data_IF_403994216629
#
_entry.id   IF_403994216629
#
_cell.length_a   1.000
_cell.length_b   1.000
_cell.length_c   1.000
_cell.angle_alpha   90.00
_cell.angle_beta   90.00
_cell.angle_gamma   90.00
#
_symmetry.space_group_name_H-M   'P 1'
#
loop_
_entity.id
_entity.type
_entity.pdbx_description
1 polymer ?
#
# COMPACT_ATOMS: atom_id res chain seq x y z
N UNK A 1 71.10 44.41 14.09
CA UNK A 1 70.43 43.90 12.87
C UNK A 1 71.93 42.72 12.59
N UNK A 2 70.91 41.51 12.69
CA UNK A 2 71.45 39.82 12.98
C UNK A 2 72.02 39.72 11.63
N UNK A 3 73.59 39.02 11.98
CA UNK A 3 74.31 38.06 11.26
C UNK A 3 74.03 36.73 11.65
N UNK A 4 74.04 36.04 10.49
CA UNK A 4 75.03 34.74 10.28
C UNK A 4 74.25 33.59 10.83
N UNK A 5 74.28 32.52 9.61
CA UNK A 5 74.48 30.96 9.54
C UNK A 5 73.91 29.92 10.32
N UNK A 6 73.68 29.32 9.86
CA UNK A 6 74.48 27.45 9.57
C UNK A 6 74.77 26.16 10.32
N UNK A 7 74.37 25.21 9.88
CA UNK A 7 74.62 24.06 10.13
C UNK A 7 74.03 23.33 11.48
N UNK A 8 73.78 21.82 11.22
CA UNK A 8 74.22 20.78 11.96
C UNK A 8 73.26 20.38 12.91
N UNK A 9 72.71 18.75 12.83
CA UNK A 9 72.85 17.75 13.60
C UNK A 9 71.69 17.41 14.79
N UNK A 10 70.94 16.85 14.96
CA UNK A 10 70.41 15.44 16.23
C UNK A 10 70.17 16.29 17.44
N UNK A 11 68.77 16.07 17.49
CA UNK A 11 68.48 15.05 18.82
C UNK A 11 66.78 14.46 18.59
N UNK A 12 67.14 13.19 18.73
CA UNK A 12 66.16 12.46 18.72
C UNK A 12 65.12 12.36 19.85
N UNK A 13 63.90 12.22 19.46
CA UNK A 13 63.16 11.78 20.27
C UNK A 13 61.85 11.20 19.84
N UNK A 14 62.30 9.51 19.77
CA UNK A 14 61.44 8.63 19.46
C UNK A 14 60.30 8.61 20.41
N UNK A 15 59.59 9.11 19.84
CA UNK A 15 57.86 8.38 19.90
C UNK A 15 57.25 7.70 18.55
N UNK A 16 57.33 6.42 19.82
CA UNK A 16 56.70 4.90 19.34
C UNK A 16 55.05 5.29 19.17
N UNK A 17 54.85 5.67 18.24
CA UNK A 17 53.39 5.49 17.92
C UNK A 17 53.25 4.20 17.33
N UNK A 18 52.80 3.39 18.29
CA UNK A 18 52.05 2.09 17.98
C UNK A 18 50.36 1.84 16.96
N UNK A 19 51.02 2.01 15.52
CA UNK A 19 49.72 2.46 15.34
C UNK A 19 48.97 0.59 15.17
N UNK A 20 47.96 0.81 15.97
CA UNK A 20 47.25 -0.52 16.19
C UNK A 20 45.72 0.05 15.25
N UNK A 21 46.96 -1.32 14.09
CA UNK A 21 45.67 -1.38 12.88
C UNK A 21 44.85 -2.24 13.71
N UNK A 22 43.36 -2.12 14.04
CA UNK A 22 42.18 -2.14 14.27
C UNK A 22 41.45 -2.26 12.63
N UNK A 23 41.85 -3.88 12.08
CA UNK A 23 41.05 -4.53 11.15
C UNK A 23 39.50 -3.29 11.23
N UNK A 24 39.38 -2.48 10.03
CA UNK A 24 38.01 -2.21 9.59
C UNK A 24 37.58 -3.89 8.86
N UNK A 25 36.54 -4.00 9.70
CA UNK A 25 35.50 -5.19 9.52
C UNK A 25 34.33 -4.33 9.01
N UNK A 26 34.03 -5.00 7.63
CA UNK A 26 33.26 -4.23 6.86
C UNK A 26 31.89 -4.53 7.89
N UNK A 27 31.18 -3.41 8.52
CA UNK A 27 30.15 -3.86 9.22
C UNK A 27 28.87 -3.85 8.42
N UNK A 28 28.55 -5.13 7.85
CA UNK A 28 27.86 -5.19 7.28
C UNK A 28 26.29 -4.95 8.02
N UNK A 29 25.72 -3.79 6.95
CA UNK A 29 24.38 -3.04 7.55
C UNK A 29 23.28 -4.65 7.28
N UNK A 30 22.82 -5.31 8.44
CA UNK A 30 21.78 -5.66 8.53
C UNK A 30 20.72 -5.11 8.54
N UNK A 31 20.10 -5.49 6.59
CA UNK A 31 19.05 -4.64 6.36
C UNK A 31 17.88 -4.57 7.57
N UNK A 32 17.84 -3.99 8.36
CA UNK A 32 16.76 -3.64 9.45
C UNK A 32 15.09 -4.03 8.45
N UNK A 33 14.90 -5.11 9.10
CA UNK A 33 13.60 -6.00 8.86
C UNK A 33 12.42 -4.98 8.83
N UNK A 34 12.19 -4.08 7.44
CA UNK A 34 11.10 -3.29 7.59
C UNK A 34 9.55 -4.06 8.67
N UNK A 35 9.25 -3.67 9.23
CA UNK A 35 8.17 -4.18 9.93
C UNK A 35 6.82 -3.89 9.00
N UNK A 36 6.23 -4.91 8.22
CA UNK A 36 5.44 -5.01 7.11
C UNK A 36 3.81 -4.45 7.47
N UNK A 37 3.82 -3.67 7.11
CA UNK A 37 2.57 -2.17 7.94
C UNK A 37 1.70 -2.70 6.77
N UNK A 38 1.37 -3.19 5.87
CA UNK A 38 0.14 -3.58 4.94
C UNK A 38 0.28 -4.72 4.47
N UNK A 39 -0.94 -5.47 4.37
CA UNK A 39 -1.08 -6.72 3.56
C UNK A 39 -0.81 -6.83 1.86
N UNK A 40 -0.47 -5.58 1.12
CA UNK A 40 0.14 -5.54 -0.34
C UNK A 40 1.63 -5.44 -0.15
N UNK A 41 2.33 -4.96 1.22
CA UNK A 41 3.55 -5.22 1.51
C UNK A 41 4.07 -6.38 1.54
N UNK A 42 3.24 -7.13 2.80
CA UNK A 42 3.43 -8.63 3.19
C UNK A 42 3.03 -9.98 1.25
N UNK A 43 2.02 -9.38 0.98
CA UNK A 43 1.78 -10.31 -0.92
C UNK A 43 3.49 -9.84 -1.38
N UNK A 44 3.69 -8.60 -1.87
CA UNK A 44 4.49 -8.39 -2.68
C UNK A 44 5.91 -9.33 -2.31
N UNK A 45 6.44 -9.32 -0.94
CA UNK A 45 7.61 -10.11 -0.46
C UNK A 45 7.35 -11.35 -0.12
N UNK A 46 6.19 -12.43 0.27
CA UNK A 46 6.49 -13.79 0.01
C UNK A 46 6.24 -14.33 -1.36
N UNK A 47 5.72 -13.86 -2.36
CA UNK A 47 5.00 -13.99 -3.99
C UNK A 47 6.98 -14.57 -4.31
N UNK A 48 7.20 -15.47 -5.08
CA UNK A 48 8.01 -15.90 -5.88
C UNK A 48 8.20 -14.53 -6.83
N UNK A 49 9.79 -14.16 -7.01
CA UNK A 49 10.00 -13.30 -8.11
C UNK A 49 10.10 -13.76 -9.37
N UNK A 50 9.03 -13.33 -10.23
CA UNK A 50 9.05 -13.81 -11.83
C UNK A 50 10.17 -12.51 -12.71
N UNK A 51 10.57 -13.27 -13.64
CA UNK A 51 11.30 -12.10 -14.71
C UNK A 51 10.58 -10.95 -15.39
N UNK A 52 10.70 -9.74 -15.16
CA UNK A 52 10.18 -8.62 -15.66
C UNK A 52 10.55 -8.34 -17.29
N UNK A 53 9.41 -8.14 -18.15
CA UNK A 53 9.30 -7.57 -19.41
C UNK A 53 10.05 -6.37 -20.07
N UNK A 54 10.60 -6.07 -20.30
CA UNK A 54 10.85 -4.35 -21.34
C UNK A 54 9.80 -3.37 -20.27
N UNK A 55 8.23 -3.26 -20.84
CA UNK A 55 7.38 -2.94 -20.72
C UNK A 55 7.12 -2.79 -19.47
N UNK A 56 7.15 -4.22 -18.14
CA UNK A 56 6.86 -3.62 -17.18
C UNK A 56 7.83 -2.93 -16.20
N UNK A 57 9.19 -3.05 -16.66
CA UNK A 57 10.15 -2.14 -16.22
C UNK A 57 10.02 -0.56 -16.45
N UNK A 58 9.60 -0.40 -18.13
CA UNK A 58 8.99 0.89 -18.18
C UNK A 58 8.23 1.61 -17.34
N UNK A 59 6.53 0.75 -17.04
CA UNK A 59 5.56 1.38 -16.25
C UNK A 59 6.07 1.24 -14.83
N UNK A 60 6.89 0.79 -14.46
CA UNK A 60 7.07 1.01 -13.15
C UNK A 60 7.71 1.98 -12.38
N UNK A 61 8.70 2.08 -13.63
CA UNK A 61 9.48 3.10 -13.41
C UNK A 61 8.20 4.48 -13.19
N UNK A 62 7.66 4.96 -14.65
CA UNK A 62 6.75 5.64 -14.65
C UNK A 62 5.85 5.56 -13.48
N UNK A 63 5.27 4.80 -13.48
CA UNK A 63 4.22 4.62 -11.94
C UNK A 63 4.56 5.52 -10.65
N UNK A 64 6.23 5.20 -10.21
CA UNK A 64 6.60 5.30 -9.33
C UNK A 64 6.89 6.94 -9.74
N UNK A 65 6.71 7.55 -10.34
CA UNK A 65 6.89 8.90 -10.64
C UNK A 65 5.11 9.72 -10.57
N UNK A 66 4.87 8.83 -11.25
CA UNK A 66 3.38 9.38 -11.71
C UNK A 66 2.55 9.33 -9.65
N UNK A 67 2.79 8.45 -9.07
CA UNK A 67 2.05 8.95 -7.56
C UNK A 67 3.02 9.28 -7.24
N UNK A 68 4.03 10.13 -7.29
CA UNK A 68 4.80 11.52 -6.54
C UNK A 68 4.62 12.67 -7.25
N UNK A 69 4.02 12.59 -8.50
CA UNK A 69 3.33 13.55 -9.01
C UNK A 69 1.89 13.92 -8.34
N UNK A 70 1.00 13.12 -8.26
CA UNK A 70 -0.21 12.97 -7.39
C UNK A 70 -0.28 13.44 -5.77
N UNK A 71 1.14 12.86 -5.23
CA UNK A 71 1.33 13.59 -4.02
C UNK A 71 1.88 15.18 -3.70
N UNK A 72 2.57 15.36 -4.61
CA UNK A 72 3.50 16.65 -4.62
C UNK A 72 2.24 17.58 -5.28
N UNK A 73 1.60 17.15 -6.15
CA UNK A 73 0.54 18.38 -6.17
C UNK A 73 -0.54 18.68 -5.43
N UNK A 74 -0.76 17.98 -4.48
CA UNK A 74 -1.86 17.48 -3.28
C UNK A 74 -1.17 17.94 -2.25
N UNK A 75 -0.02 18.09 -2.07
CA UNK A 75 0.90 18.49 -0.98
C UNK A 75 0.69 20.95 -0.97
N UNK A 76 1.70 20.41 -2.69
CA UNK A 76 1.78 21.77 -3.29
C UNK A 76 -0.04 22.29 -2.93
N UNK A 77 -1.35 22.21 -3.43
CA UNK A 77 -2.00 22.53 -3.56
C UNK A 77 -3.24 22.72 -2.08
N UNK A 78 -2.79 21.73 -0.88
CA UNK A 78 -2.66 21.91 0.25
C UNK A 78 -2.36 23.34 1.45
N UNK A 79 -1.26 23.89 0.92
CA UNK A 79 -0.76 24.84 1.55
C UNK A 79 -1.48 25.74 0.91
N UNK A 80 -2.16 25.97 -0.62
CA UNK A 80 -2.95 27.38 -0.93
C UNK A 80 -4.07 26.86 -0.22
N UNK A 81 -5.05 25.78 -0.34
CA UNK A 81 -6.30 25.80 0.16
C UNK A 81 -6.40 24.57 1.03
N UNK A 82 -6.31 24.94 2.70
CA UNK A 82 -6.34 24.24 4.10
C UNK A 82 -7.13 23.26 4.25
N UNK A 83 -7.57 22.66 3.20
CA UNK A 83 -8.52 21.61 3.14
C UNK A 83 -7.83 19.94 3.44
N UNK A 84 -8.83 19.44 4.34
CA UNK A 84 -8.12 17.85 5.12
C UNK A 84 -7.73 17.14 3.90
N UNK A 85 -8.44 17.24 2.44
CA UNK A 85 -8.84 16.04 1.53
C UNK A 85 -7.43 16.09 0.59
N UNK A 86 -6.96 17.01 0.77
CA UNK A 86 -5.35 17.50 -0.19
C UNK A 86 -4.17 16.55 1.04
N UNK A 87 -3.93 17.11 1.86
CA UNK A 87 -3.26 16.28 3.16
C UNK A 87 -3.15 14.77 3.31
N UNK A 88 -5.02 14.55 3.04
CA UNK A 88 -5.44 13.09 3.68
C UNK A 88 -4.90 12.40 2.29
N UNK A 89 -5.17 12.62 0.99
CA UNK A 89 -4.91 11.86 -0.27
C UNK A 89 -3.33 12.23 -0.42
N UNK A 90 -2.50 12.80 -0.44
CA UNK A 90 -1.28 13.14 -0.66
C UNK A 90 -0.41 11.56 0.85
N UNK A 91 -1.04 12.07 1.44
CA UNK A 91 -0.49 10.68 2.69
C UNK A 91 -0.65 9.11 1.98
N UNK A 92 -2.28 9.10 1.38
CA UNK A 92 -2.21 8.00 0.54
C UNK A 92 -1.53 7.36 -0.42
N UNK A 93 -0.97 8.63 -1.09
CA UNK A 93 0.11 8.52 -2.38
C UNK A 93 1.45 8.16 -1.97
N UNK A 94 1.68 8.69 -0.71
CA UNK A 94 3.04 8.61 -0.22
C UNK A 94 2.50 7.17 0.15
N UNK A 95 2.04 5.68 0.60
CA UNK A 95 1.79 4.76 0.49
C UNK A 95 1.59 4.01 -1.15
N UNK A 96 1.04 4.52 -1.84
CA UNK A 96 1.28 4.13 -3.43
C UNK A 96 2.72 4.09 -3.45
N UNK A 97 3.42 5.29 -3.93
CA UNK A 97 4.84 5.52 -4.09
C UNK A 97 5.58 4.20 -3.08
N UNK A 98 5.49 4.50 -1.79
CA UNK A 98 6.28 2.72 -0.86
C UNK A 98 5.83 1.54 -1.90
N UNK A 99 4.64 1.19 -2.26
CA UNK A 99 4.33 -0.50 -2.56
C UNK A 99 5.01 -0.14 -3.65
N UNK A 100 5.43 1.01 -4.89
CA UNK A 100 6.34 0.29 -6.27
C UNK A 100 7.71 0.57 -5.95
N UNK A 101 7.96 1.20 -4.98
CA UNK A 101 9.22 1.20 -4.49
C UNK A 101 9.73 -0.26 -4.36
N UNK A 102 8.95 -0.95 -3.08
CA UNK A 102 8.93 -2.06 -2.61
C UNK A 102 9.50 -2.87 -4.35
N UNK A 103 8.69 -3.00 -5.17
CA UNK A 103 8.81 -3.03 -6.34
C UNK A 103 10.48 -3.29 -7.17
N UNK A 104 10.76 -1.47 -7.09
CA UNK A 104 12.05 -1.58 -7.63
C UNK A 104 12.83 -2.26 -6.85
N UNK A 105 12.71 -2.17 -5.39
CA UNK A 105 13.84 -2.81 -4.82
C UNK A 105 14.08 -4.42 -5.07
N UNK A 106 12.70 -4.75 -4.62
CA UNK A 106 12.94 -6.59 -5.22
C UNK A 106 13.54 -6.81 -6.20
N UNK A 107 13.34 -6.01 -7.49
CA UNK A 107 13.69 -6.29 -8.83
C UNK A 107 14.81 -5.28 -8.75
N UNK A 108 15.49 -4.81 -7.83
CA UNK A 108 17.20 -4.06 -8.06
C UNK A 108 16.48 -3.06 -9.55
N UNK A 109 16.01 -2.36 -9.40
CA UNK A 109 15.62 -0.98 -10.20
C UNK A 109 16.13 -0.13 -9.71
N UNK A 110 16.86 1.59 -10.59
CA UNK A 110 17.27 2.32 -10.48
C UNK A 110 15.77 2.67 -10.10
N UNK A 111 16.02 3.79 -8.87
CA UNK A 111 14.59 4.67 -8.38
C UNK A 111 14.68 6.09 -8.66
N UNK A 112 13.65 6.78 -9.91
CA UNK A 112 13.78 7.66 -10.36
C UNK A 112 13.39 8.91 -9.10
N UNK A 113 13.19 8.70 -8.54
CA UNK A 113 12.48 9.15 -7.35
C UNK A 113 13.61 9.52 -6.17
N UNK A 114 14.28 8.54 -6.06
CA UNK A 114 15.84 8.83 -5.32
C UNK A 114 16.88 9.48 -5.61
N UNK A 115 17.05 9.11 -7.37
CA UNK A 115 17.56 9.98 -8.39
C UNK A 115 17.72 11.58 -8.21
N UNK A 116 16.61 11.98 -8.25
CA UNK A 116 16.01 13.26 -8.04
C UNK A 116 16.14 13.69 -6.33
N UNK A 117 16.31 13.24 -5.80
CA UNK A 117 16.36 13.45 -4.13
C UNK A 117 14.95 13.52 -3.29
N UNK A 118 14.15 12.66 -3.81
CA UNK A 118 12.93 12.56 -3.56
C UNK A 118 11.51 14.49 -3.23
N UNK A 119 12.88 15.72 -3.80
CA UNK A 119 11.88 16.77 -3.69
C UNK A 119 10.83 17.03 -4.32
N UNK A 120 9.73 17.92 -3.53
CA UNK A 120 8.47 18.52 -4.33
C UNK A 120 8.82 18.70 -5.35
N UNK A 121 8.00 18.48 -6.05
CA UNK A 121 7.78 19.16 -7.48
C UNK A 121 8.71 18.97 -8.49
N UNK A 122 9.66 18.04 -8.28
CA UNK A 122 11.12 17.65 -9.10
C UNK A 122 10.86 16.01 -9.49
N UNK A 123 11.64 16.14 -10.49
CA UNK A 123 10.81 14.95 -11.46
C UNK A 123 11.82 15.00 -12.97
N UNK A 124 12.31 13.12 -12.60
CA UNK A 124 13.11 12.90 -13.72
C UNK A 124 12.72 13.08 -15.41
N UNK A 125 11.63 12.49 -15.15
CA UNK A 125 10.63 12.61 -16.43
C UNK A 125 10.43 14.00 -16.80
N UNK A 126 10.63 14.46 -17.70
CA UNK A 126 10.40 15.87 -18.50
C UNK A 126 8.87 16.24 -18.68
N UNK A 127 8.57 14.90 -19.29
CA UNK A 127 6.79 15.05 -19.48
C UNK A 127 6.14 15.05 -17.87
N UNK A 128 6.19 14.73 -16.81
CA UNK A 128 5.85 14.79 -15.85
C UNK A 128 5.77 15.77 -14.87
N UNK A 129 7.23 16.29 -14.98
CA UNK A 129 7.79 17.80 -14.47
C UNK A 129 6.86 18.75 -15.24
N UNK A 130 6.89 18.69 -16.23
CA UNK A 130 5.78 20.06 -17.56
C UNK A 130 4.01 19.29 -16.74
N UNK A 131 3.58 18.50 -16.44
CA UNK A 131 2.35 18.07 -16.56
C UNK A 131 2.11 18.80 -14.65
N UNK A 132 3.23 18.39 -13.41
CA UNK A 132 3.47 19.34 -12.29
C UNK A 132 2.88 20.63 -12.38
N UNK A 133 3.99 20.88 -13.32
CA UNK A 133 4.07 22.94 -13.39
C UNK A 133 2.21 23.35 -13.82
N UNK A 134 1.99 22.44 -14.84
CA UNK A 134 0.59 23.06 -15.30
C UNK A 134 -0.63 22.80 -14.67
N UNK A 135 -0.43 21.40 -13.42
CA UNK A 135 -1.40 21.07 -12.60
C UNK A 135 -1.49 22.35 -11.53
N UNK A 136 -0.49 22.06 -10.66
CA UNK A 136 0.15 23.24 -10.21
C UNK A 136 -0.45 24.81 -9.95
N UNK A 137 -0.26 25.64 -11.29
CA UNK A 137 -0.70 26.50 -11.87
C UNK A 137 -2.24 26.96 -12.31
N UNK A 138 -2.83 25.43 -12.80
CA UNK A 138 -4.28 25.61 -12.94
C UNK A 138 -4.77 25.45 -11.29
N UNK A 139 -4.34 24.74 -10.22
CA UNK A 139 -5.16 24.32 -9.17
C UNK A 139 -4.78 25.71 -8.04
N UNK A 140 -3.71 26.49 -8.11
CA UNK A 140 -3.81 28.08 -7.68
C UNK A 140 -4.75 28.91 -8.28
N UNK A 141 -5.65 28.61 -9.10
CA UNK A 141 -6.54 29.63 -9.78
C UNK A 141 -7.67 29.86 -8.93
N UNK A 142 -8.19 29.08 -8.17
CA UNK A 142 -9.51 28.33 -7.11
C UNK A 142 -9.30 27.47 -6.76
N UNK A 143 -10.12 27.21 -5.60
CA UNK A 143 -10.35 25.92 -4.88
C UNK A 143 -11.15 24.81 -5.68
N UNK A 144 -12.03 25.41 -6.91
CA UNK A 144 -13.00 24.51 -7.67
C UNK A 144 -11.78 24.17 -8.67
N UNK A 145 -10.59 24.86 -8.78
CA UNK A 145 -9.89 24.37 -10.04
C UNK A 145 -8.59 23.52 -9.52
N UNK A 146 -8.25 23.46 -7.99
CA UNK A 146 -7.95 22.44 -7.37
C UNK A 146 -8.11 20.99 -6.93
N UNK A 147 -9.70 20.79 -6.72
CA UNK A 147 -10.33 20.05 -6.39
C UNK A 147 -10.66 19.16 -7.94
N UNK A 148 -10.49 20.29 -8.93
CA UNK A 148 -10.91 19.41 -10.42
C UNK A 148 -9.18 18.87 -11.04
N UNK A 149 -8.32 19.38 -10.44
CA UNK A 149 -6.69 19.48 -10.32
C UNK A 149 -6.90 17.74 -10.22
N UNK A 150 -7.18 17.87 -8.85
CA UNK A 150 -7.44 15.98 -7.73
C UNK A 150 -8.20 15.15 -8.56
N UNK A 151 -9.31 15.65 -9.04
CA UNK A 151 -9.46 14.55 -9.84
C UNK A 151 -9.33 14.06 -11.34
N UNK A 152 -8.48 15.35 -11.90
CA UNK A 152 -7.51 14.94 -13.04
C UNK A 152 -6.64 14.29 -13.24
N UNK A 153 -5.91 14.00 -11.59
CA UNK A 153 -4.74 13.15 -11.79
C UNK A 153 -5.39 11.42 -11.09
N UNK A 154 -6.51 11.29 -10.63
CA UNK A 154 -6.97 10.26 -10.24
C UNK A 154 -7.26 9.60 -11.83
N UNK A 155 -8.18 10.71 -12.62
CA UNK A 155 -8.72 10.04 -13.88
C UNK A 155 -7.08 9.61 -15.16
N UNK A 156 -6.10 10.48 -14.69
CA UNK A 156 -5.24 10.30 -15.50
C UNK A 156 -4.88 8.71 -14.73
N UNK A 157 -4.50 8.26 -13.60
CA UNK A 157 -4.02 7.44 -12.94
C UNK A 157 -4.67 6.10 -13.12
N UNK A 158 -5.82 6.35 -12.98
CA UNK A 158 -6.95 4.76 -13.37
C UNK A 158 -6.36 4.70 -14.63
N UNK A 159 -6.75 5.21 -15.75
CA UNK A 159 -6.20 5.01 -17.18
C UNK A 159 -4.63 4.64 -17.39
N UNK A 160 -3.65 5.09 -16.65
CA UNK A 160 -2.50 4.76 -17.05
C UNK A 160 -2.14 2.95 -16.28
N UNK A 161 -2.84 2.89 -15.52
CA UNK A 161 -3.31 1.73 -14.37
C UNK A 161 -3.21 0.41 -15.32
N UNK A 162 -4.48 0.96 -15.61
CA UNK A 162 -5.66 -0.04 -16.48
C UNK A 162 -4.86 -0.47 -18.01
N UNK A 163 -4.10 0.26 -18.42
CA UNK A 163 -3.13 0.09 -19.33
C UNK A 163 -2.18 -0.52 -19.05
N UNK A 164 -1.06 -0.81 -18.04
CA UNK A 164 -0.27 -1.06 -17.28
C UNK A 164 -1.10 -2.46 -16.83
N UNK A 165 -1.80 -2.80 -16.40
CA UNK A 165 -2.60 -4.06 -15.67
C UNK A 165 -2.74 -5.04 -17.06
N UNK A 166 -2.72 -4.03 -18.32
CA UNK A 166 -3.13 -4.90 -19.51
C UNK A 166 -1.95 -5.70 -20.27
N UNK A 167 -0.78 -5.29 -19.92
CA UNK A 167 0.65 -5.23 -20.27
C UNK A 167 1.14 -6.38 -19.59
N UNK A 168 0.65 -6.92 -18.35
CA UNK A 168 1.31 -7.24 -17.12
C UNK A 168 0.87 -8.91 -16.78
N UNK A 169 1.67 -9.73 -16.95
CA UNK A 169 0.91 -10.89 -15.71
C UNK A 169 1.76 -11.37 -14.29
N UNK A 170 2.74 -10.47 -14.36
CA UNK A 170 3.58 -10.61 -13.23
C UNK A 170 2.73 -10.37 -11.63
N UNK A 171 2.63 -11.70 -10.84
CA UNK A 171 1.70 -11.60 -10.12
C UNK A 171 2.26 -10.30 -9.31
N UNK A 172 3.64 -9.99 -8.92
CA UNK A 172 3.75 -8.88 -8.09
C UNK A 172 3.01 -7.49 -8.49
N UNK A 173 3.68 -7.08 -9.77
CA UNK A 173 3.31 -6.08 -9.99
C UNK A 173 1.50 -5.95 -9.99
N UNK A 174 1.02 -6.68 -10.77
CA UNK A 174 -0.69 -6.90 -10.49
C UNK A 174 -1.35 -6.78 -9.18
N UNK A 175 -0.43 -7.19 -8.12
CA UNK A 175 -0.88 -6.70 -6.94
C UNK A 175 -1.33 -5.57 -6.55
N UNK A 176 -0.07 -4.61 -6.94
CA UNK A 176 0.50 -3.29 -7.02
C UNK A 176 -0.77 -2.94 -7.19
N UNK A 177 -0.80 -2.67 -8.53
CA UNK A 177 -1.76 -1.84 -9.47
C UNK A 177 -3.00 -1.97 -9.36
N UNK A 178 -3.84 -3.27 -9.14
CA UNK A 178 -5.03 -3.18 -8.46
C UNK A 178 -5.17 -2.55 -7.44
N UNK A 179 -4.06 -2.88 -6.76
CA UNK A 179 -4.67 -2.19 -5.11
C UNK A 179 -4.49 -0.61 -4.94
N UNK A 180 -3.85 -0.09 -5.83
CA UNK A 180 -3.23 1.38 -6.35
C UNK A 180 -4.72 1.63 -6.94
N UNK A 181 -5.29 1.67 -8.40
CA UNK A 181 -6.11 1.36 -8.84
C UNK A 181 -7.51 1.65 -8.04
N UNK A 182 -7.56 1.13 -6.81
CA UNK A 182 -8.46 0.87 -5.98
C UNK A 182 -8.51 2.41 -5.07
N UNK A 183 -7.24 2.68 -4.95
CA UNK A 183 -6.76 3.83 -3.92
C UNK A 183 -7.58 4.99 -4.88
N UNK A 184 -7.19 5.29 -6.38
CA UNK A 184 -7.39 6.41 -7.29
C UNK A 184 -8.97 6.49 -7.39
N UNK A 185 -9.33 5.20 -7.28
CA UNK A 185 -11.24 5.29 -7.38
C UNK A 185 -11.57 5.70 -6.34
N UNK A 186 -11.15 5.86 -5.07
CA UNK A 186 -11.81 6.03 -4.01
C UNK A 186 -11.29 7.72 -3.43
N UNK A 187 -10.08 7.90 -4.07
CA UNK A 187 -9.61 9.71 -4.32
C UNK A 187 -10.65 10.15 -5.23
N UNK A 188 -10.75 9.64 -6.52
CA UNK A 188 -11.43 10.17 -7.11
C UNK A 188 -13.53 10.63 -6.81
N UNK A 189 -13.40 9.51 -6.01
CA UNK A 189 -15.11 9.67 -5.12
C UNK A 189 -14.58 10.83 -4.50
N UNK A 190 -13.63 10.95 -3.38
CA UNK A 190 -13.63 11.93 -2.85
C UNK A 190 -13.40 13.37 -3.05
N UNK A 191 -12.83 13.71 -4.43
CA UNK A 191 -12.53 15.27 -4.87
C UNK A 191 -14.10 15.31 -5.92
N UNK A 192 -14.66 14.29 -6.48
CA UNK A 192 -15.78 14.87 -7.28
C UNK A 192 -17.13 15.25 -6.24
N UNK A 193 -17.54 14.37 -5.11
CA UNK A 193 -18.18 14.63 -4.14
C UNK A 193 -17.86 15.76 -3.08
N UNK A 194 -16.53 16.43 -3.32
CA UNK A 194 -16.18 17.47 -2.54
C UNK A 194 -16.66 18.80 -3.46
N UNK A 195 -16.50 18.93 -5.24
CA UNK A 195 -16.92 19.39 -5.95
C UNK A 195 -18.39 19.60 -5.98
N UNK A 196 -19.22 18.94 -6.20
CA UNK A 196 -20.56 18.74 -6.10
C UNK A 196 -20.86 19.23 -4.44
N UNK A 197 -20.27 19.69 -3.55
CA UNK A 197 -20.97 20.11 -2.36
C UNK A 197 -20.09 21.81 -2.59
N UNK A 198 -19.18 22.28 -3.30
CA UNK A 198 -19.24 23.47 -3.81
C UNK A 198 -19.87 24.11 -4.79
N UNK A 199 -20.86 23.41 -5.71
CA UNK A 199 -21.84 23.33 -6.23
C UNK A 199 -20.97 23.01 -8.05
N UNK A 200 -19.82 22.17 -8.43
CA UNK A 200 -19.00 22.30 -9.40
C UNK A 200 -19.21 20.32 -9.38
N UNK A 201 -18.69 19.83 -10.64
CA UNK A 201 -18.60 18.62 -11.08
C UNK A 201 -17.55 18.47 -11.92
N UNK A 202 -17.29 17.09 -11.98
CA UNK A 202 -16.22 16.62 -13.00
C UNK A 202 -16.50 16.13 -14.30
N UNK A 203 -15.84 16.04 -15.04
CA UNK A 203 -15.62 15.49 -16.66
C UNK A 203 -14.73 14.56 -16.51
N UNK A 204 -14.62 13.27 -17.12
CA UNK A 204 -13.75 12.40 -17.05
C UNK A 204 -13.09 13.02 -18.73
N UNK A 205 -11.53 12.85 -18.91
CA UNK A 205 -10.85 12.99 -19.68
C UNK A 205 -10.00 12.24 -20.50
N UNK A 206 -9.71 10.97 -19.48
CA UNK A 206 -8.71 9.91 -19.93
C UNK A 206 -9.59 8.75 -19.62
N UNK A 207 -10.27 8.56 -18.32
CA UNK A 207 -11.19 7.35 -18.63
C UNK A 207 -12.65 7.64 -19.44
N UNK A 208 -13.74 6.35 -19.71
CA UNK A 208 -14.58 6.84 -20.21
C UNK A 208 -15.35 7.29 -19.30
N UNK A 209 -16.78 7.94 -20.00
CA UNK A 209 -18.11 8.61 -18.96
C UNK A 209 -18.50 7.41 -18.42
N UNK A 210 -19.04 6.33 -19.01
CA UNK A 210 -19.39 4.53 -18.91
C UNK A 210 -18.66 4.09 -17.49
N UNK A 211 -17.54 4.16 -17.46
CA UNK A 211 -16.65 3.59 -16.42
C UNK A 211 -16.39 4.87 -14.96
N UNK A 212 -16.32 6.24 -15.14
CA UNK A 212 -16.41 7.06 -14.68
C UNK A 212 -18.18 7.01 -13.60
N UNK A 213 -18.95 6.92 -14.33
CA UNK A 213 -20.26 7.14 -13.73
C UNK A 213 -20.35 5.47 -13.49
N UNK A 214 -19.89 4.67 -13.35
CA UNK A 214 -19.58 3.05 -12.46
C UNK A 214 -18.60 3.37 -11.51
N UNK A 215 -17.92 4.12 -11.11
CA UNK A 215 -16.78 4.58 -10.18
C UNK A 215 -17.73 5.15 -9.13
N UNK A 216 -18.43 6.13 -9.72
CA UNK A 216 -18.88 7.30 -8.85
C UNK A 216 -20.67 6.39 -8.22
N UNK A 217 -20.67 5.59 -8.46
CA UNK A 217 -22.27 4.88 -8.52
C UNK A 217 -22.17 4.13 -7.36
N UNK A 218 -20.89 3.28 -7.09
CA UNK A 218 -20.70 2.51 -5.71
C UNK A 218 -19.67 3.86 -3.93
N UNK A 219 -19.87 3.02 -3.40
CA UNK A 219 -19.75 3.16 -2.22
C UNK A 219 -17.86 3.45 -2.26
N UNK A 220 -17.36 3.89 -1.11
CA UNK A 220 -15.86 3.54 -1.00
C UNK A 220 -15.53 2.74 -0.83
N UNK A 221 -14.51 2.32 -1.66
CA UNK A 221 -14.08 0.30 -2.15
C UNK A 221 -13.19 0.40 -0.82
N UNK A 222 -13.09 -0.66 0.08
CA UNK A 222 -12.59 -0.83 1.93
C UNK A 222 -11.75 -2.50 1.88
N UNK A 223 -10.80 -2.76 1.07
CA UNK A 223 -10.29 -4.13 1.48
C UNK A 223 -8.64 -4.20 0.62
N UNK A 224 -8.49 -5.35 -0.28
CA UNK A 224 -7.41 -5.67 -0.96
C UNK A 224 -7.57 -6.06 -2.42
N UNK A 225 -6.87 -5.86 -3.79
CA UNK A 225 -7.09 -7.71 -4.45
C UNK A 225 -5.55 -8.10 -4.82
N UNK A 226 -6.35 -9.46 -4.89
CA UNK A 226 -4.95 -10.31 -5.32
C UNK A 226 -4.37 -10.26 -6.49
N UNK A 227 -2.94 -11.42 -6.61
CA UNK A 227 -2.62 -11.06 -8.07
C UNK A 227 -3.68 -11.51 -8.72
N UNK A 228 -4.64 -12.29 -8.98
CA UNK A 228 -5.43 -12.53 -9.78
C UNK A 228 -6.59 -12.08 -9.66
N UNK A 229 -6.96 -10.38 -9.63
CA UNK A 229 -7.78 -9.77 -9.69
C UNK A 229 -9.25 -9.80 -8.40
N UNK A 230 -8.82 -10.89 -7.89
CA UNK A 230 -10.18 -11.09 -6.70
C UNK A 230 -9.91 -9.93 -5.51
N UNK A 231 -10.84 -9.46 -5.36
CA UNK A 231 -11.40 -8.78 -4.20
C UNK A 231 -11.88 -9.60 -3.17
N UNK A 232 -10.92 -9.05 -2.12
CA UNK A 232 -10.92 -8.88 -0.80
C UNK A 232 -11.76 -7.86 -0.10
N UNK A 233 -12.75 -7.91 0.35
CA UNK A 233 -13.27 -6.56 1.11
C UNK A 233 -12.53 -6.44 2.85
N UNK A 234 -13.24 -5.59 3.52
CA UNK A 234 -12.13 -4.98 4.01
C UNK A 234 -11.55 -6.04 5.28
N UNK A 235 -10.43 -5.80 6.16
CA UNK A 235 -10.20 -6.62 7.01
C UNK A 235 -10.69 -6.93 7.86
N UNK A 236 -11.68 -6.60 8.50
CA UNK A 236 -12.50 -6.51 9.58
C UNK A 236 -14.30 -6.71 8.66
N UNK A 237 -14.90 -7.85 9.04
CA UNK A 237 -16.17 -7.99 8.57
C UNK A 237 -16.88 -7.94 9.90
N UNK A 238 -17.89 -7.58 9.57
CA UNK A 238 -18.91 -7.21 10.48
C UNK A 238 -20.01 -7.98 10.02
N UNK A 239 -21.01 -8.64 10.56
CA UNK A 239 -22.25 -9.27 10.32
C UNK A 239 -22.90 -10.32 11.28
N UNK A 240 -24.26 -10.38 10.75
CA UNK A 240 -24.88 -11.03 11.86
C UNK A 240 -24.50 -12.56 11.35
N UNK A 241 -24.43 -13.78 12.60
CA UNK A 241 -24.28 -14.81 12.87
C UNK A 241 -25.27 -15.53 11.83
N UNK A 242 -25.33 -16.17 10.85
CA UNK A 242 -26.52 -17.17 10.01
C UNK A 242 -26.41 -18.43 10.84
N UNK A 243 -25.02 -19.07 10.88
CA UNK A 243 -25.09 -20.28 11.23
C UNK A 243 -23.47 -20.92 11.70
N UNK A 244 -23.69 -21.57 12.58
CA UNK A 244 -22.10 -22.37 13.03
C UNK A 244 -22.09 -23.46 12.67
N UNK A 245 -21.06 -23.99 12.41
CA UNK A 245 -20.92 -25.75 11.70
C UNK A 245 -19.44 -26.00 12.05
N UNK A 246 -19.27 -27.16 11.76
CA UNK A 246 -17.66 -27.87 12.14
C UNK A 246 -17.23 -28.32 10.50
N UNK A 247 -16.42 -27.93 9.68
CA UNK A 247 -15.87 -28.33 8.49
C UNK A 247 -14.32 -28.66 8.69
N UNK A 248 -13.81 -29.74 7.80
CA UNK A 248 -12.02 -30.06 6.81
C UNK A 248 -11.53 -28.71 7.44
N UNK A 249 -10.19 -28.36 7.75
CA UNK A 249 -9.26 -27.80 7.49
C UNK A 249 -9.28 -27.96 6.39
N UNK A 250 -8.09 -26.59 5.92
CA UNK A 250 -7.80 -26.11 4.29
C UNK A 250 -6.81 -27.36 4.08
N UNK A 251 -6.16 -27.07 4.81
CA UNK A 251 -4.63 -27.96 4.40
C UNK A 251 -4.77 -29.35 4.97
N UNK A 252 -4.98 -29.54 6.38
CA UNK A 252 -5.30 -30.83 6.91
C UNK A 252 -7.04 -31.41 7.09
N UNK A 253 -7.23 -31.98 6.24
CA UNK A 253 -8.54 -32.53 5.70
C UNK A 253 -9.39 -33.19 7.23
N UNK A 254 -8.22 -33.75 8.00
CA UNK A 254 -8.36 -34.74 9.12
C UNK A 254 -9.03 -33.75 10.43
N UNK A 255 -8.37 -32.53 10.16
CA UNK A 255 -8.74 -31.78 11.37
C UNK A 255 -9.70 -30.75 10.87
N UNK A 256 -11.17 -30.90 12.10
CA UNK A 256 -12.18 -30.48 11.98
C UNK A 256 -12.24 -28.71 12.88
N UNK A 257 -12.52 -27.90 12.22
CA UNK A 257 -12.85 -26.41 12.45
C UNK A 257 -14.16 -26.04 12.57
N UNK A 258 -14.19 -25.07 13.42
CA UNK A 258 -15.38 -24.02 13.91
C UNK A 258 -15.41 -23.24 12.46
N UNK A 259 -16.61 -23.28 11.92
CA UNK A 259 -16.68 -22.33 10.65
C UNK A 259 -18.32 -21.51 11.07
N UNK A 260 -18.40 -20.24 10.85
CA UNK A 260 -19.15 -18.84 10.96
C UNK A 260 -19.52 -18.42 9.61
N UNK A 261 -20.92 -19.01 9.54
CA UNK A 261 -21.46 -18.17 8.56
C UNK A 261 -21.62 -17.21 8.69
N UNK A 262 -21.29 -15.79 8.28
CA UNK A 262 -21.95 -14.18 8.64
C UNK A 262 -22.61 -13.63 7.44
N UNK A 263 -23.49 -12.77 7.57
CA UNK A 263 -24.12 -12.09 6.73
C UNK A 263 -23.85 -10.70 6.46
N UNK A 264 -23.20 -9.65 5.75
CA UNK A 264 -22.94 -8.62 5.76
C UNK A 264 -23.49 -8.16 5.26
N UNK A 265 -23.12 -6.69 5.21
CA UNK A 265 -23.70 -5.94 4.17
C UNK A 265 -23.00 -6.05 2.37
N UNK A 266 -22.30 -6.74 2.18
CA UNK A 266 -21.92 -7.26 1.29
C UNK A 266 -22.23 -8.40 0.56
N UNK A 267 -22.88 -9.09 1.66
CA UNK A 267 -23.17 -10.88 1.40
C UNK A 267 -23.06 -11.59 1.99
N UNK A 268 -23.04 -12.98 1.93
CA UNK A 268 -22.64 -13.91 2.89
C UNK A 268 -21.28 -14.23 3.26
N UNK A 269 -20.43 -14.80 3.77
CA UNK A 269 -18.99 -14.87 4.26
C UNK A 269 -19.40 -16.08 4.90
N UNK A 270 -18.38 -16.97 4.93
CA UNK A 270 -18.02 -18.50 5.44
C UNK A 270 -16.60 -18.00 6.08
N UNK A 271 -15.95 -18.09 7.26
CA UNK A 271 -15.04 -17.65 8.42
C UNK A 271 -14.65 -19.13 9.18
N UNK A 272 -13.21 -19.77 8.56
CA UNK A 272 -12.85 -20.68 9.61
C UNK A 272 -12.38 -19.95 10.90
N UNK A 273 -12.67 -20.10 12.03
CA UNK A 273 -12.33 -19.48 13.55
C UNK A 273 -10.99 -19.88 13.98
N UNK A 274 -11.11 -21.27 14.58
CA UNK A 274 -10.16 -22.56 14.86
C UNK A 274 -10.26 -24.00 14.64
N UNK A 275 -9.07 -24.57 15.12
CA UNK A 275 -9.36 -26.00 14.96
C UNK A 275 -10.39 -26.82 16.20
N UNK A 276 -11.51 -27.02 16.21
CA UNK A 276 -12.06 -27.53 17.61
C UNK A 276 -11.69 -27.92 18.34
N UNK A 277 -10.44 -28.98 18.72
CA UNK A 277 -9.56 -29.14 19.46
C UNK A 277 -8.76 -28.10 20.33
N UNK A 278 -8.77 -27.09 19.67
CA UNK A 278 -7.96 -25.95 20.23
C UNK A 278 -9.14 -24.56 20.93
N UNK A 279 -9.97 -24.58 20.61
CA UNK A 279 -11.70 -23.91 21.18
C UNK A 279 -12.58 -24.40 21.08
N UNK A 280 -12.76 -26.15 22.15
CA UNK A 280 -13.59 -26.71 22.80
C UNK A 280 -14.86 -26.41 22.98
N UNK A 281 -14.69 -25.02 23.55
CA UNK A 281 -15.95 -24.45 24.33
C UNK A 281 -15.84 -23.04 23.03
N UNK A 282 -17.12 -23.24 22.33
CA UNK A 282 -17.11 -21.85 21.24
C UNK A 282 -18.51 -21.28 21.44
N UNK A 283 -18.47 -20.55 22.26
CA UNK A 283 -20.06 -19.96 22.49
C UNK A 283 -20.84 -18.72 21.46
N UNK A 284 -20.34 -18.64 20.48
CA UNK A 284 -20.89 -17.90 19.72
C UNK A 284 -21.94 -18.55 18.92
N UNK A 285 -23.07 -17.90 18.67
CA UNK A 285 -24.72 -18.50 18.02
C UNK A 285 -25.02 -17.53 16.76
N UNK A 286 -26.05 -18.54 16.31
CA UNK A 286 -27.00 -18.07 15.66
C UNK A 286 -27.61 -17.08 15.80
N UNK A 287 -27.61 -15.35 15.39
CA UNK A 287 -28.09 -14.60 15.70
C UNK A 287 -27.15 -13.71 16.26
N UNK A 288 -26.44 -13.64 16.75
CA UNK A 288 -25.82 -12.72 17.12
C UNK A 288 -24.18 -11.92 16.24
N UNK A 289 -24.16 -10.66 16.72
CA UNK A 289 -23.65 -9.71 15.94
C UNK A 289 -21.94 -9.74 15.99
N UNK A 290 -21.39 -10.34 15.17
CA UNK A 290 -19.50 -10.52 15.33
C UNK A 290 -19.01 -9.82 14.43
N UNK A 291 -17.67 -9.03 15.24
CA UNK A 291 -16.69 -8.46 14.07
C UNK A 291 -15.82 -9.32 14.28
N UNK A 292 -15.03 -10.08 12.70
CA UNK A 292 -14.76 -11.02 12.36
C UNK A 292 -12.96 -9.92 11.92
N UNK A 293 -11.39 -9.77 12.60
CA UNK A 293 -10.21 -9.73 11.89
C UNK A 293 -9.82 -11.10 11.49
N UNK A 294 -9.58 -10.95 9.95
CA UNK A 294 -9.01 -11.90 9.11
C UNK A 294 -7.89 -11.38 8.11
N UNK A 295 -7.46 -12.33 8.02
CA UNK A 295 -6.27 -12.28 7.16
C UNK A 295 -6.43 -13.15 5.83
N UNK A 296 -6.06 -12.76 4.50
CA UNK A 296 -6.62 -13.71 3.42
C UNK A 296 -5.47 -14.53 3.19
N UNK A 297 -5.04 -15.11 4.40
CA UNK A 297 -3.45 -15.81 4.51
C UNK A 297 -3.89 -16.97 3.41
N UNK A 298 -4.89 -17.96 3.74
CA UNK A 298 -5.58 -19.15 2.91
C UNK A 298 -5.53 -18.75 1.24
N UNK A 299 -6.34 -17.49 0.70
CA UNK A 299 -6.64 -16.68 -0.77
C UNK A 299 -5.35 -16.47 -0.95
N UNK A 300 -4.49 -16.02 -0.16
CA UNK A 300 -2.90 -16.23 -1.11
C UNK A 300 -2.47 -17.77 -2.01
N UNK A 301 -2.95 -18.57 -0.60
CA UNK A 301 -2.50 -20.26 -1.32
C UNK A 301 -3.40 -20.91 -2.06
N UNK A 302 -4.50 -19.78 -2.87
CA UNK A 302 -5.11 -19.85 -4.26
C UNK A 302 -6.42 -20.87 -3.28
N UNK A 303 -6.70 -20.71 -2.09
CA UNK A 303 -7.90 -21.25 -1.42
C UNK A 303 -8.66 -20.64 -1.46
N UNK A 304 -10.06 -20.12 -1.40
CA UNK A 304 -11.55 -19.42 -1.56
C UNK A 304 -12.01 -19.80 -0.01
N UNK A 305 -11.72 -19.22 0.96
CA UNK A 305 -11.87 -18.69 2.17
C UNK A 305 -11.14 -18.22 3.26
N UNK A 306 -11.27 -17.29 4.36
CA UNK A 306 -11.51 -16.49 5.52
C UNK A 306 -11.02 -17.88 6.31
N UNK A 307 -10.15 -16.92 6.91
CA UNK A 307 -10.11 -17.25 8.32
C UNK A 307 -9.85 -16.38 9.28
N UNK A 308 -10.21 -16.30 10.70
CA UNK A 308 -10.45 -15.12 11.77
C UNK A 308 -8.42 -14.97 12.31
N UNK A 309 -8.32 -13.72 12.42
CA UNK A 309 -7.50 -13.83 13.25
C UNK A 309 -7.81 -13.32 15.18
N UNK A 310 -8.85 -12.97 14.81
CA UNK A 310 -9.99 -12.36 16.02
C UNK A 310 -11.16 -12.34 15.69
N UNK A 311 -11.96 -12.85 16.46
CA UNK A 311 -13.23 -13.41 16.51
C UNK A 311 -14.18 -12.04 17.56
N UNK A 312 -14.96 -11.52 17.65
CA UNK A 312 -14.98 -10.10 18.86
C UNK A 312 -17.02 -10.93 18.58
N UNK A 313 -17.57 -11.29 19.45
CA UNK A 313 -19.17 -11.19 19.51
C UNK A 313 -19.58 -9.98 20.56
N UNK A 314 -19.51 -9.14 19.61
CA UNK A 314 -20.33 -7.88 20.01
C UNK A 314 -21.49 -7.70 20.99
N UNK A 315 -22.44 -9.08 20.85
CA UNK A 315 -23.75 -9.36 21.53
C UNK A 315 -23.48 -9.80 22.87
N UNK A 316 -22.41 -11.17 22.92
CA UNK A 316 -22.03 -11.74 24.15
C UNK A 316 -20.88 -10.69 24.63
N UNK A 317 -20.20 -9.48 24.27
CA UNK A 317 -19.10 -8.98 24.74
C UNK A 317 -17.76 -10.19 24.78
N UNK A 318 -17.65 -11.09 24.21
CA UNK A 318 -17.02 -11.91 24.18
C UNK A 318 -15.68 -11.74 23.26
N UNK A 319 -14.28 -12.15 23.38
CA UNK A 319 -13.42 -11.63 22.63
C UNK A 319 -12.01 -13.33 22.43
N UNK A 320 -12.30 -13.85 21.20
CA UNK A 320 -11.83 -14.90 20.90
C UNK A 320 -10.52 -14.40 20.01
N UNK A 321 -9.05 -14.15 20.18
CA UNK A 321 -7.88 -13.63 19.82
C UNK A 321 -7.00 -14.82 19.56
N UNK A 322 -6.58 -15.16 18.10
CA UNK A 322 -5.72 -16.07 17.85
C UNK A 322 -4.29 -15.93 17.65
N UNK A 323 -4.24 -14.64 17.67
CA UNK A 323 -2.60 -14.07 17.37
C UNK A 323 -1.69 -14.95 18.43
N UNK A 324 -2.16 -15.33 19.52
CA UNK A 324 -0.73 -16.38 20.02
C UNK A 324 -0.62 -17.66 19.28
N UNK A 325 -1.50 -18.01 18.58
CA UNK A 325 -1.49 -19.42 17.53
C UNK A 325 -1.38 -19.20 15.92
N UNK A 326 -1.39 -18.17 15.93
CA UNK A 326 -1.93 -17.52 14.54
C UNK A 326 0.54 -16.54 14.76
N UNK A 327 1.12 -16.97 13.95
CA UNK A 327 2.19 -15.69 13.34
C UNK A 327 2.09 -14.60 12.70
N UNK A 328 1.28 -15.06 11.85
CA UNK A 328 0.53 -14.05 10.79
C UNK A 328 -0.33 -13.24 11.44
N UNK A 329 -1.46 -13.74 12.21
CA UNK A 329 -2.09 -12.73 13.12
C UNK A 329 -2.00 -11.93 13.85
N UNK A 330 -0.42 -11.61 14.02
CA UNK A 330 0.42 -10.75 15.11
C UNK A 330 1.30 -9.67 14.02
N UNK A 331 0.73 -9.42 13.18
CA UNK A 331 1.27 -8.50 11.74
C UNK A 331 0.02 -7.39 11.53
#
# INVERSE_FOLDING_TARGET
>A
MNLIVGLIMRKLLLMTFVAALTGFLPQTVAAQGQRIKTYGAYMVQTLPKEPLSKEEINDLLHMREEEKLARDVYLTLGNYYPLPIFRNIARSEEQHMRMIKLLLDKYSLPDPVEESGGRVGVFKDPKLQKLYNKLVSRGKRSLIDALKVGATIEDLDIKDLEEALSRTDNKDIRVVYQNLMRGSRNHMRAFVRLLRRYGSDYQPRYISSEEFNSILSVKHEAGFYSPSGTYFGPRFLKGKVLKISQKPGFRRKNVMWWVVQIKTPQGEVSVRVAPVRWLPQFEVKAGDFVKVIRLPYWNIKGLNGYMACKLIDETAGKTYDFSKWRKWCRR
#
